data_IF_408745750109
#
_entry.id   IF_408745750109
#
_cell.length_a   1.000
_cell.length_b   1.000
_cell.length_c   1.000
_cell.angle_alpha   90.00
_cell.angle_beta   90.00
_cell.angle_gamma   90.00
#
_symmetry.space_group_name_H-M   'P 1'
#
loop_
_entity.id
_entity.type
_entity.pdbx_description
1 polymer ?
#
# COMPACT_ATOMS: atom_id res chain seq x y z
N UNK A 1 -25.46 -4.30 4.06
CA UNK A 1 -25.37 -5.61 4.53
C UNK A 1 -23.90 -6.17 3.31
N UNK A 2 -22.61 -5.64 3.40
CA UNK A 2 -21.35 -6.36 2.94
C UNK A 2 -20.22 -5.28 3.75
N UNK A 3 -20.54 -5.29 4.46
CA UNK A 3 -18.73 -4.62 5.49
C UNK A 3 -17.67 -5.98 6.18
N UNK A 4 -18.51 -7.27 5.56
CA UNK A 4 -17.45 -8.27 6.20
C UNK A 4 -16.46 -8.43 5.80
N UNK A 5 -16.38 -8.73 4.55
CA UNK A 5 -15.84 -9.50 3.18
C UNK A 5 -14.50 -8.01 3.40
N UNK A 6 -15.09 -7.12 3.53
CA UNK A 6 -13.54 -5.88 3.10
C UNK A 6 -13.27 -6.05 3.93
N UNK A 7 -13.64 -5.88 5.33
CA UNK A 7 -12.33 -6.03 6.28
C UNK A 7 -11.85 -7.26 6.71
N UNK A 8 -12.25 -8.28 5.95
CA UNK A 8 -11.40 -9.45 6.05
C UNK A 8 -10.18 -9.75 5.25
N UNK A 9 -10.38 -8.95 4.10
CA UNK A 9 -9.38 -8.46 3.17
C UNK A 9 -8.33 -7.74 3.32
N UNK A 10 -8.66 -7.22 3.97
CA UNK A 10 -7.37 -6.04 4.55
C UNK A 10 -6.75 -6.51 5.65
N UNK A 11 -7.68 -7.32 6.66
CA UNK A 11 -6.82 -7.88 8.01
C UNK A 11 -5.77 -9.09 7.28
N UNK A 12 -6.35 -9.90 6.29
CA UNK A 12 -5.62 -11.24 5.54
C UNK A 12 -3.72 -10.59 4.64
N UNK A 13 -4.04 -8.95 4.46
CA UNK A 13 -3.28 -8.82 3.51
C UNK A 13 -2.37 -8.03 4.75
N UNK A 14 -2.38 -7.30 5.52
CA UNK A 14 -2.31 -6.88 6.50
C UNK A 14 -1.44 -7.18 7.66
N UNK A 15 -1.59 -9.37 8.11
CA UNK A 15 -1.01 -9.93 8.60
C UNK A 15 0.34 -10.41 7.62
N UNK A 16 0.06 -10.38 6.12
CA UNK A 16 1.18 -10.34 5.58
C UNK A 16 2.46 -9.50 4.84
N UNK A 17 1.72 -8.46 5.47
CA UNK A 17 3.07 -7.12 4.73
C UNK A 17 2.96 -5.99 5.59
N UNK A 18 1.72 -6.01 6.74
CA UNK A 18 1.83 -4.65 7.41
C UNK A 18 3.02 -3.97 8.22
N UNK A 19 4.13 -4.90 8.84
CA UNK A 19 5.05 -4.30 9.60
C UNK A 19 6.22 -3.70 8.39
N UNK A 20 5.90 -4.38 7.11
CA UNK A 20 6.98 -3.55 6.38
C UNK A 20 6.40 -2.28 5.57
N UNK A 21 5.04 -2.16 5.73
CA UNK A 21 3.98 -1.13 5.19
C UNK A 21 4.12 0.24 6.34
N UNK A 22 3.88 -0.22 7.82
CA UNK A 22 4.24 0.41 8.86
C UNK A 22 5.73 1.08 8.39
N UNK A 23 6.54 0.39 8.45
CA UNK A 23 7.77 0.67 8.09
C UNK A 23 8.22 1.61 6.82
N UNK A 24 7.89 1.66 5.92
CA UNK A 24 8.03 2.39 4.89
C UNK A 24 6.91 3.78 4.71
N UNK A 25 5.82 3.31 5.29
CA UNK A 25 4.75 4.57 5.38
C UNK A 25 5.49 5.52 6.52
N UNK A 26 6.00 4.88 8.00
CA UNK A 26 6.61 6.13 8.82
C UNK A 26 7.95 6.81 7.94
N UNK A 27 8.72 6.20 7.16
CA UNK A 27 9.92 6.03 6.78
C UNK A 27 9.81 7.59 5.72
N UNK A 28 8.39 7.22 4.44
CA UNK A 28 8.65 8.03 3.76
C UNK A 28 7.69 9.12 3.42
N UNK A 29 6.48 8.13 4.06
CA UNK A 29 5.29 8.79 3.62
C UNK A 29 4.13 9.06 4.72
N UNK A 30 4.46 9.15 5.96
CA UNK A 30 3.59 9.66 7.43
C UNK A 30 2.75 10.32 7.35
N UNK A 31 2.77 11.71 6.59
CA UNK A 31 1.86 12.47 7.00
C UNK A 31 0.98 12.36 5.54
N UNK A 32 0.85 11.30 4.72
CA UNK A 32 -0.33 10.63 3.56
C UNK A 32 -0.95 10.13 4.06
N UNK A 33 -1.54 9.27 4.84
CA UNK A 33 -2.59 8.45 5.77
C UNK A 33 -3.01 9.55 6.82
N UNK A 34 -3.99 9.53 6.84
CA UNK A 34 -4.52 10.98 7.95
C UNK A 34 -5.62 9.77 8.80
N UNK A 35 -5.96 8.65 8.20
CA UNK A 35 -7.19 7.60 9.22
C UNK A 35 -6.75 6.13 8.29
N UNK A 36 -7.62 5.41 9.35
CA UNK A 36 -7.61 4.22 8.79
C UNK A 36 -8.58 3.51 7.60
N UNK A 37 -8.97 4.45 7.13
CA UNK A 37 -9.85 4.21 5.79
C UNK A 37 -8.84 4.55 5.17
N UNK A 38 -7.90 5.37 5.05
CA UNK A 38 -6.84 5.28 4.04
C UNK A 38 -5.41 4.72 3.95
N UNK A 39 -5.71 3.63 5.15
CA UNK A 39 -4.43 2.67 5.25
C UNK A 39 -5.46 1.47 4.66
N UNK A 40 -6.59 0.90 4.93
CA UNK A 40 -7.10 0.30 4.29
C UNK A 40 -7.42 0.51 2.45
N UNK A 41 -7.70 1.44 2.13
CA UNK A 41 -7.46 2.22 0.57
C UNK A 41 -5.83 1.70 -0.10
N UNK A 42 -5.04 2.16 0.68
CA UNK A 42 -3.75 1.86 0.67
C UNK A 42 -3.67 0.23 -0.03
N UNK A 43 -4.22 -0.71 1.01
CA UNK A 43 -4.40 -2.47 0.83
C UNK A 43 -5.16 -2.54 0.03
N UNK A 44 -5.89 -2.12 -0.54
CA UNK A 44 -6.68 -2.68 -1.72
C UNK A 44 -6.39 -2.15 -2.79
N UNK A 45 -5.61 -0.96 -2.90
CA UNK A 45 -4.66 -0.55 -4.27
C UNK A 45 -3.73 -1.81 -4.32
N UNK A 46 -2.80 -2.25 -3.11
CA UNK A 46 -1.64 -3.23 -3.18
C UNK A 46 -2.01 -4.42 -3.84
N UNK A 47 -3.48 -5.09 -3.05
CA UNK A 47 -4.27 -5.91 -3.66
C UNK A 47 -4.42 -6.19 -5.26
N UNK A 48 -5.04 -4.42 -5.65
CA UNK A 48 -5.89 -4.51 -7.31
C UNK A 48 -4.12 -4.35 -8.03
N UNK A 49 -3.28 -3.80 -7.53
CA UNK A 49 -2.05 -3.85 -8.69
C UNK A 49 -1.84 -5.00 -9.09
N UNK A 50 -1.35 -5.83 -7.44
CA UNK A 50 -0.83 -7.15 -7.82
C UNK A 50 -1.80 -8.35 -8.94
N UNK A 51 -3.12 -8.36 -8.68
CA UNK A 51 -3.71 -8.53 -9.16
C UNK A 51 -3.90 -8.56 -10.54
N UNK A 52 -4.10 -7.26 -10.86
CA UNK A 52 -3.69 -6.76 -12.44
C UNK A 52 -2.39 -6.86 -12.80
N UNK A 53 -1.01 -6.38 -12.45
CA UNK A 53 -0.28 -6.63 -13.09
C UNK A 53 0.85 -8.21 -12.71
N UNK A 54 0.78 -9.02 -11.41
CA UNK A 54 1.11 -10.38 -11.03
C UNK A 54 0.20 -11.07 -12.06
N UNK A 55 -0.83 -10.93 -11.66
CA UNK A 55 -1.77 -12.01 -11.91
C UNK A 55 -2.67 -12.12 -13.04
N UNK A 56 -2.84 -10.80 -13.60
CA UNK A 56 -3.66 -10.52 -15.09
C UNK A 56 -4.71 -10.59 -14.80
N UNK A 57 -5.21 -10.10 -13.80
CA UNK A 57 -6.44 -10.02 -13.19
C UNK A 57 -7.33 -11.76 -12.66
N UNK A 58 -6.57 -12.67 -12.67
CA UNK A 58 -7.32 -13.87 -12.31
C UNK A 58 -6.82 -14.05 -10.80
N UNK A 59 -6.55 -13.55 -9.93
CA UNK A 59 -6.07 -13.92 -8.96
C UNK A 59 -7.15 -13.88 -8.21
N UNK A 60 -7.68 -14.94 -6.77
CA UNK A 60 -7.78 -14.90 -5.55
C UNK A 60 -7.20 -13.96 -4.46
N UNK A 61 -7.66 -13.57 -3.28
CA UNK A 61 -7.19 -12.85 -2.14
C UNK A 61 -6.14 -13.91 -1.68
N UNK A 62 -6.22 -15.31 -1.76
CA UNK A 62 -5.88 -16.17 -1.11
C UNK A 62 -3.82 -15.85 -1.51
N UNK A 63 -4.36 -16.23 -3.35
CA UNK A 63 -2.51 -16.53 -4.22
C UNK A 63 -2.38 -14.95 -3.73
N UNK A 64 -2.87 -13.89 -3.43
CA UNK A 64 -2.21 -12.76 -3.05
C UNK A 64 -1.38 -12.58 -2.25
N UNK A 65 -1.97 -13.13 -1.05
CA UNK A 65 -1.57 -13.29 0.24
C UNK A 65 -0.40 -14.16 0.43
N UNK A 66 -0.47 -15.46 -0.24
CA UNK A 66 0.55 -16.25 -0.77
C UNK A 66 1.95 -15.86 -1.46
N UNK A 67 1.25 -14.70 -2.66
CA UNK A 67 2.45 -14.22 -3.23
C UNK A 67 3.44 -12.73 -2.25
N UNK A 68 2.15 -12.26 -1.36
CA UNK A 68 3.27 -11.42 -0.69
C UNK A 68 3.79 -12.00 0.64
N UNK A 69 3.67 -13.07 0.85
CA UNK A 69 4.48 -14.32 1.94
C UNK A 69 5.99 -14.33 1.86
N UNK A 70 5.44 -15.07 0.02
CA UNK A 70 6.45 -15.19 -0.53
C UNK A 70 7.68 -13.50 -0.62
N UNK A 71 7.27 -12.68 -1.07
CA UNK A 71 7.67 -11.27 -1.26
C UNK A 71 8.60 -11.22 -0.16
N UNK A 72 7.86 -11.39 0.94
CA UNK A 72 8.20 -11.00 2.20
C UNK A 72 9.62 -11.65 2.66
N UNK A 73 9.95 -12.98 2.19
CA UNK A 73 11.00 -13.80 2.44
C UNK A 73 11.91 -13.46 1.51
N UNK A 74 12.19 -11.74 0.91
CA UNK A 74 13.23 -11.20 0.15
C UNK A 74 13.16 -9.81 0.36
N UNK A 75 13.16 -9.46 2.29
CA UNK A 75 12.93 -7.94 2.55
C UNK A 75 13.54 -6.99 1.55
N UNK A 76 14.36 -6.84 1.40
CA UNK A 76 14.83 -5.49 0.34
C UNK A 76 14.05 -5.41 -1.07
N UNK A 77 13.79 -7.05 -1.83
CA UNK A 77 12.69 -6.89 -3.01
C UNK A 77 11.31 -6.68 -2.89
N UNK A 78 10.93 -6.79 -1.25
CA UNK A 78 9.81 -6.19 -0.51
C UNK A 78 9.42 -4.94 -0.18
N UNK A 79 10.71 -4.29 0.14
CA UNK A 79 10.78 -3.10 0.00
C UNK A 79 10.57 -2.30 -1.12
N UNK A 80 11.27 -2.64 -2.15
CA UNK A 80 11.73 -1.80 -3.03
C UNK A 80 9.96 -1.80 -4.26
N UNK A 81 9.37 -3.44 -3.98
CA UNK A 81 8.11 -3.45 -4.68
C UNK A 81 7.37 -2.67 -3.77
N UNK A 82 7.09 -2.61 -2.74
CA UNK A 82 6.03 -2.01 -1.97
C UNK A 82 6.22 -0.75 -2.31
N UNK A 83 7.20 0.17 -1.68
CA UNK A 83 7.89 1.45 -2.10
C UNK A 83 7.47 1.91 -3.62
N UNK A 84 7.81 1.23 -4.66
CA UNK A 84 7.23 1.26 -5.51
C UNK A 84 5.51 1.38 -5.84
N UNK A 85 4.74 0.47 -5.24
CA UNK A 85 3.90 0.44 -5.25
C UNK A 85 2.76 1.67 -4.48
N UNK A 86 3.42 2.08 -3.69
CA UNK A 86 2.58 3.00 -2.57
C UNK A 86 3.20 4.17 -2.92
N UNK A 87 4.10 4.73 -3.64
CA UNK A 87 4.32 5.64 -4.36
C UNK A 87 3.37 6.17 -5.16
N UNK A 88 3.43 5.14 -6.36
CA UNK A 88 2.23 4.81 -7.11
C UNK A 88 0.73 5.45 -7.00
N UNK A 89 0.18 4.77 -5.52
CA UNK A 89 -0.79 4.91 -5.35
C UNK A 89 -0.76 6.81 -5.00
N UNK A 90 0.14 6.87 -3.99
CA UNK A 90 -0.40 8.40 -3.90
C UNK A 90 -0.19 9.49 -4.68
N UNK A 91 1.12 9.04 -6.09
CA UNK A 91 0.42 9.95 -6.90
C UNK A 91 -0.40 9.78 -7.64
N UNK A 92 -1.08 9.29 -7.72
CA UNK A 92 -2.63 8.88 -8.63
C UNK A 92 -3.46 9.24 -7.58
N UNK A 93 -3.91 9.70 -6.24
CA UNK A 93 -4.38 9.91 -5.54
C UNK A 93 -4.30 11.99 -5.62
N UNK A 94 -3.21 12.09 -6.16
CA UNK A 94 -2.26 13.31 -6.02
C UNK A 94 -1.75 13.70 -4.32
N UNK A 95 -1.66 12.61 -3.57
CA UNK A 95 -1.60 12.82 -1.99
C UNK A 95 -0.29 13.43 -2.47
N UNK A 96 1.19 13.26 -3.04
CA UNK A 96 2.74 13.26 -3.13
C UNK A 96 2.45 14.91 -2.97
N UNK A 97 1.69 15.28 -3.97
CA UNK A 97 1.47 17.02 -4.56
C UNK A 97 1.13 17.64 -3.04
N UNK A 98 0.24 17.32 -2.81
CA UNK A 98 -0.44 18.14 -1.09
C UNK A 98 0.48 18.05 -0.15
N UNK A 99 1.76 17.25 0.42
CA UNK A 99 2.53 17.15 0.81
C UNK A 99 3.93 18.04 0.41
N UNK A 100 4.18 17.93 -0.82
CA UNK A 100 5.35 18.63 -1.44
C UNK A 100 5.05 19.84 -1.88
N UNK A 101 4.03 20.80 -0.95
CA UNK A 101 4.22 22.45 -1.18
C UNK A 101 4.87 23.05 -0.45
N UNK A 102 6.26 23.21 -0.69
CA UNK A 102 7.01 24.29 0.12
C UNK A 102 6.42 24.83 0.89
N UNK A 103 6.65 25.26 2.26
CA UNK A 103 6.47 25.61 3.14
C UNK A 103 5.71 27.07 2.95
N UNK A 104 4.51 27.53 2.45
CA UNK A 104 4.66 29.22 1.89
C UNK A 104 4.83 30.12 3.03
N UNK A 105 6.71 30.70 2.39
CA UNK A 105 7.55 31.56 3.48
C UNK A 105 8.56 30.71 3.27
N UNK A 106 9.36 30.07 2.82
CA UNK A 106 10.91 30.01 2.21
C UNK A 106 11.12 30.51 0.83
N UNK A 107 11.21 31.85 0.83
CA UNK A 107 11.62 31.93 -0.12
C UNK A 107 13.48 31.57 -0.70
N UNK A 108 13.89 31.08 -1.98
CA UNK A 108 15.21 31.33 -2.19
C UNK A 108 16.28 32.58 -2.67
#
# INVERSE_FOLDING_TARGET
>A
MSNNTEETVVDIIDEAIGDILEELLEKYYGDNLESEEDYDELIYNIVNFIKKEVFKGKADVAEIRDFLYRLREKPHIAKLVLSYIIGNYFEKTGSLARHARIPEGVSI
#
